data_IF_887095198460
#
_entry.id   IF_887095198460
#
_cell.length_a   1.000
_cell.length_b   1.000
_cell.length_c   1.000
_cell.angle_alpha   90.00
_cell.angle_beta   90.00
_cell.angle_gamma   90.00
#
_symmetry.space_group_name_H-M   'P 1'
#
loop_
_entity.id
_entity.type
_entity.pdbx_description
1 polymer ?
#
# COMPACT_ATOMS: atom_id res chain seq x y z
N UNK A 1 27.33 16.45 2.87
CA UNK A 1 26.16 16.99 2.87
C UNK A 1 25.61 17.48 1.65
N UNK A 2 25.80 18.00 0.87
CA UNK A 2 24.92 18.55 -0.46
C UNK A 2 24.78 17.91 -1.44
N UNK A 3 26.11 17.23 -2.11
CA UNK A 3 26.12 16.04 -2.77
C UNK A 3 24.94 15.41 -3.02
N UNK A 4 25.00 14.56 -1.40
CA UNK A 4 24.22 13.60 -1.27
C UNK A 4 22.75 13.86 -1.69
N UNK A 5 22.35 15.44 -0.77
CA UNK A 5 20.95 15.55 -0.90
C UNK A 5 20.92 16.16 -2.42
N UNK A 6 21.81 16.14 -3.49
CA UNK A 6 21.61 16.41 -4.93
C UNK A 6 21.53 14.81 -5.61
N UNK A 7 22.52 14.03 -5.20
CA UNK A 7 22.33 12.88 -5.64
C UNK A 7 20.80 11.90 -5.05
N UNK A 8 20.60 12.00 -4.32
CA UNK A 8 19.01 11.61 -3.64
C UNK A 8 17.80 12.73 -4.04
N UNK A 9 18.18 13.81 -4.39
CA UNK A 9 16.96 14.73 -5.29
C UNK A 9 16.84 13.86 -6.90
N UNK A 10 18.09 13.48 -6.95
CA UNK A 10 17.61 13.16 -8.51
C UNK A 10 17.18 11.44 -8.85
N UNK A 11 17.42 10.84 -7.75
CA UNK A 11 17.43 9.35 -7.40
C UNK A 11 15.45 9.78 -7.20
N UNK A 12 14.99 10.52 -6.70
CA UNK A 12 13.52 10.75 -6.39
C UNK A 12 12.78 11.45 -7.34
N UNK A 13 13.54 12.49 -8.26
CA UNK A 13 12.76 13.05 -9.49
C UNK A 13 12.80 12.20 -10.52
N UNK A 14 13.81 10.94 -10.26
CA UNK A 14 13.14 10.26 -11.76
C UNK A 14 12.48 8.72 -10.96
N UNK A 15 12.26 8.69 -9.71
CA UNK A 15 11.04 7.72 -8.73
C UNK A 15 10.03 8.45 -8.73
N UNK A 16 10.03 10.15 -7.99
CA UNK A 16 8.92 10.24 -7.81
C UNK A 16 8.06 11.46 -8.35
N UNK A 17 9.09 11.74 -9.74
CA UNK A 17 8.39 12.76 -9.94
C UNK A 17 7.29 12.32 -11.12
N UNK A 18 7.02 11.51 -11.69
CA UNK A 18 5.29 10.94 -12.28
C UNK A 18 4.26 11.04 -11.43
N UNK A 19 4.71 11.14 -9.80
CA UNK A 19 3.40 11.47 -8.68
C UNK A 19 3.62 12.74 -8.27
N UNK A 20 4.49 13.67 -8.51
CA UNK A 20 4.44 14.86 -8.06
C UNK A 20 3.56 15.53 -9.01
N UNK A 21 3.76 15.35 -10.39
CA UNK A 21 2.74 16.42 -11.41
C UNK A 21 1.55 15.71 -10.93
N UNK A 22 0.89 14.32 -10.98
CA UNK A 22 -0.77 13.89 -10.37
C UNK A 22 -1.02 14.75 -9.40
N UNK A 23 -0.62 15.08 -8.44
CA UNK A 23 -0.72 15.53 -7.14
C UNK A 23 -1.08 16.75 -7.16
N UNK A 24 -0.34 17.77 -7.90
CA UNK A 24 -0.29 19.44 -7.98
C UNK A 24 -1.94 19.70 -9.05
N UNK A 25 -2.33 18.74 -10.14
CA UNK A 25 -3.48 18.91 -11.14
C UNK A 25 -4.86 19.21 -10.37
N UNK A 26 -5.17 18.20 -9.17
CA UNK A 26 -6.65 17.84 -9.03
C UNK A 26 -7.38 17.91 -7.58
N UNK A 27 -6.95 19.39 -6.80
CA UNK A 27 -7.51 19.72 -5.90
C UNK A 27 -9.01 20.33 -6.55
N UNK A 28 -9.65 20.27 -7.18
CA UNK A 28 -10.50 20.56 -8.05
C UNK A 28 -11.63 20.03 -8.05
N UNK A 29 -11.67 18.46 -7.82
CA UNK A 29 -13.33 17.71 -7.91
C UNK A 29 -13.58 16.66 -6.70
N UNK A 30 -14.32 17.58 -5.83
CA UNK A 30 -15.15 16.72 -4.42
C UNK A 30 -16.05 16.10 -5.20
N UNK A 31 -16.02 14.49 -5.44
CA UNK A 31 -16.83 14.14 -5.96
C UNK A 31 -17.48 13.95 -4.38
N UNK A 32 -18.41 14.20 -4.16
CA UNK A 32 -19.14 13.49 -2.27
C UNK A 32 -19.67 12.52 -2.83
N UNK A 33 -18.67 11.15 -2.81
CA UNK A 33 -19.71 10.05 -2.71
C UNK A 33 -19.80 10.22 -0.75
N UNK A 34 -20.83 9.89 -0.48
CA UNK A 34 -21.26 9.70 0.80
C UNK A 34 -20.38 8.48 1.95
N UNK A 35 -19.46 9.13 2.29
CA UNK A 35 -18.44 8.28 3.53
C UNK A 35 -19.51 7.67 4.38
N UNK A 36 -19.88 6.23 4.34
CA UNK A 36 -20.14 5.14 5.35
C UNK A 36 -18.95 5.50 6.53
N UNK A 37 -18.82 6.33 7.39
CA UNK A 37 -17.79 6.45 8.34
C UNK A 37 -18.17 4.69 9.66
N UNK A 38 -17.85 3.51 9.22
CA UNK A 38 -17.63 2.49 10.27
C UNK A 38 -16.43 2.47 10.38
N UNK A 39 -16.33 2.15 11.84
CA UNK A 39 -14.97 1.82 12.45
C UNK A 39 -14.26 0.96 11.71
N UNK A 40 -12.90 1.10 11.58
CA UNK A 40 -12.29 0.47 10.11
C UNK A 40 -12.01 -1.27 10.36
N UNK A 41 -12.28 -1.33 11.57
CA UNK A 41 -12.15 -2.91 11.53
C UNK A 41 -13.07 -3.48 11.33
N UNK A 42 -14.66 -3.29 11.85
CA UNK A 42 -15.58 -3.71 11.31
C UNK A 42 -15.98 -3.22 10.05
N UNK A 43 -15.49 -2.18 9.48
CA UNK A 43 -15.80 -2.43 7.63
C UNK A 43 -14.85 -3.45 7.10
N UNK A 44 -13.55 -3.53 7.87
CA UNK A 44 -12.61 -4.26 6.94
C UNK A 44 -13.15 -5.97 7.02
N UNK A 45 -13.76 -6.19 8.11
CA UNK A 45 -14.47 -7.56 8.92
C UNK A 45 -15.35 -7.67 7.66
N UNK A 46 -16.63 -7.11 7.69
CA UNK A 46 -17.37 -7.03 6.40
C UNK A 46 -16.76 -7.26 4.68
N UNK A 47 -15.98 -6.41 4.77
CA UNK A 47 -14.92 -6.77 3.18
C UNK A 47 -14.12 -8.22 3.40
N UNK A 48 -13.92 -8.60 4.65
CA UNK A 48 -13.41 -10.07 4.41
C UNK A 48 -14.61 -10.76 4.27
N UNK A 49 -15.17 -10.97 4.76
CA UNK A 49 -16.37 -11.84 4.10
C UNK A 49 -16.91 -11.67 3.22
N UNK A 50 -17.21 -10.80 2.45
CA UNK A 50 -17.57 -10.37 0.79
C UNK A 50 -16.39 -11.36 -0.35
N UNK A 51 -15.44 -10.73 0.35
CA UNK A 51 -14.10 -11.46 -0.29
C UNK A 51 -13.99 -13.29 -0.14
N UNK A 52 -14.44 -13.67 0.91
CA UNK A 52 -14.53 -15.13 1.32
C UNK A 52 -15.45 -15.60 0.46
N UNK A 53 -16.79 -14.57 0.20
CA UNK A 53 -17.73 -15.23 -0.93
C UNK A 53 -17.38 -15.10 -2.12
N UNK A 54 -16.10 -14.70 -2.53
CA UNK A 54 -15.69 -14.81 -3.92
C UNK A 54 -15.45 -13.10 -4.79
N UNK A 55 -16.37 -12.01 -3.86
CA UNK A 55 -16.24 -10.57 -4.48
C UNK A 55 -15.46 -10.37 -4.79
N UNK A 56 -15.13 -9.27 -5.37
CA UNK A 56 -13.83 -8.20 -5.55
C UNK A 56 -14.46 -6.61 -4.25
N UNK A 57 -13.69 -6.29 -3.83
CA UNK A 57 -14.31 -4.70 -2.97
C UNK A 57 -13.44 -3.71 -3.25
N UNK A 58 -13.45 -2.23 -3.53
CA UNK A 58 -12.61 -1.20 -3.52
C UNK A 58 -13.19 -0.87 -2.21
N UNK A 59 -12.01 -0.55 -1.82
CA UNK A 59 -11.93 0.19 -0.62
C UNK A 59 -10.85 1.32 -0.15
N UNK A 60 -11.42 2.57 0.15
CA UNK A 60 -10.09 3.75 0.63
C UNK A 60 -9.46 3.90 2.04
N UNK A 61 -7.98 3.81 1.08
CA UNK A 61 -7.22 3.51 2.30
C UNK A 61 -6.64 4.42 3.15
N UNK A 62 -6.99 4.31 4.76
CA UNK A 62 -6.65 5.02 5.55
C UNK A 62 -5.10 4.88 6.25
N UNK A 63 -4.13 6.08 6.66
CA UNK A 63 -2.95 5.79 7.27
C UNK A 63 -1.77 5.82 6.46
N UNK A 64 -0.91 5.98 6.86
CA UNK A 64 0.61 6.44 5.83
C UNK A 64 1.22 5.08 6.15
N UNK A 65 0.99 4.12 6.13
CA UNK A 65 1.83 3.10 6.31
C UNK A 65 2.22 2.41 5.18
N UNK A 66 1.78 2.57 3.82
CA UNK A 66 2.08 2.44 2.69
C UNK A 66 2.45 2.77 1.80
N UNK A 67 2.82 4.24 2.23
CA UNK A 67 3.90 4.91 1.25
C UNK A 67 5.19 4.29 1.09
N UNK A 68 5.37 4.85 -0.07
CA UNK A 68 4.92 5.82 -1.11
C UNK A 68 3.98 5.21 -2.24
N UNK A 69 3.89 3.95 -2.04
CA UNK A 69 3.01 3.20 -3.05
C UNK A 69 1.84 3.49 -3.07
N UNK A 70 1.13 3.60 -1.48
CA UNK A 70 -0.46 4.24 -0.87
C UNK A 70 -0.19 5.27 -0.47
N UNK A 71 -1.11 6.51 -0.83
CA UNK A 71 -1.31 7.67 -0.46
C UNK A 71 -2.62 7.88 0.54
N UNK A 72 -2.80 8.23 1.67
CA UNK A 72 -3.85 8.33 2.24
C UNK A 72 -5.03 9.81 1.36
N UNK A 73 -6.01 9.37 1.60
CA UNK A 73 -7.04 10.48 1.16
C UNK A 73 -6.85 10.59 -0.48
N UNK A 74 -6.04 9.71 -1.42
CA UNK A 74 -5.52 9.79 -3.00
C UNK A 74 -6.37 8.65 -3.53
N UNK A 75 -5.87 7.86 -2.70
CA UNK A 75 -5.75 6.56 -3.11
C UNK A 75 -6.75 5.46 -2.78
N UNK A 76 -7.51 4.49 -3.93
CA UNK A 76 -8.21 3.48 -3.68
C UNK A 76 -7.13 2.14 -3.98
N UNK A 77 -7.83 1.05 -3.02
CA UNK A 77 -6.96 0.03 -3.69
C UNK A 77 -8.17 -1.20 -4.02
N UNK A 78 -8.21 -2.25 -4.93
CA UNK A 78 -9.14 -3.20 -5.17
C UNK A 78 -8.62 -4.47 -4.62
N UNK A 79 -9.44 -5.09 -3.71
CA UNK A 79 -9.13 -6.41 -2.98
C UNK A 79 -9.65 -7.21 -3.93
N UNK A 80 -9.05 -8.39 -4.07
CA UNK A 80 -9.92 -9.53 -4.67
C UNK A 80 -10.09 -10.88 -4.10
N UNK A 81 -10.51 -12.07 -3.76
CA UNK A 81 -9.91 -13.59 -3.15
C UNK A 81 -8.37 -13.65 -4.19
N UNK A 82 -7.67 -14.66 -3.57
CA UNK A 82 -6.09 -15.49 -4.02
C UNK A 82 -6.58 -16.84 -3.46
N UNK A 83 -5.92 -17.31 -4.37
CA UNK A 83 -5.50 -19.18 -4.78
C UNK A 83 -4.10 -19.13 -4.14
N UNK A 84 -3.19 -18.22 -4.28
CA UNK A 84 -1.93 -18.03 -3.78
C UNK A 84 -0.92 -16.87 -3.67
N UNK A 85 -0.58 -16.84 -2.45
CA UNK A 85 0.00 -15.58 -1.72
C UNK A 85 1.77 -15.62 -2.22
N UNK A 86 2.10 -14.82 -2.66
CA UNK A 86 3.36 -14.39 -3.02
C UNK A 86 4.25 -13.32 -2.29
N UNK A 87 5.51 -13.26 -1.66
CA UNK A 87 6.47 -12.28 -1.23
C UNK A 87 6.33 -10.77 -2.27
N UNK A 88 5.99 -10.18 -1.47
CA UNK A 88 5.36 -8.36 -2.19
C UNK A 88 4.36 -8.05 -2.46
N UNK A 89 3.38 -9.27 -2.34
CA UNK A 89 1.79 -8.77 -2.74
C UNK A 89 1.36 -8.13 -1.36
N UNK A 90 0.64 -6.85 -1.73
CA UNK A 90 -0.02 -5.97 -0.03
C UNK A 90 -1.39 -6.86 -0.02
N UNK A 91 -1.72 -6.69 1.02
CA UNK A 91 -3.01 -7.90 1.41
C UNK A 91 -3.48 -7.32 2.76
N UNK A 92 -4.59 -7.29 2.84
CA UNK A 92 -5.59 -7.36 3.81
C UNK A 92 -5.85 -8.31 4.65
N UNK A 93 -4.90 -8.45 6.33
CA UNK A 93 -4.93 -9.42 6.76
C UNK A 93 -5.33 -9.01 8.57
N UNK A 94 -5.99 -9.76 8.91
CA UNK A 94 -6.63 -9.92 10.56
C UNK A 94 -5.08 -10.36 11.23
N UNK A 95 -4.69 -9.20 12.13
CA UNK A 95 -3.56 -9.41 12.84
C UNK A 95 -3.45 -9.26 14.29
N UNK A 96 -4.88 -9.85 14.89
CA UNK A 96 -5.48 -9.59 16.09
C UNK A 96 -7.08 -10.02 15.92
N UNK A 97 -7.27 -10.20 16.69
CA UNK A 97 -9.24 -10.00 16.57
C UNK A 97 -9.72 -8.88 16.43
N UNK A 98 -10.30 -9.03 15.47
CA UNK A 98 -11.04 -7.01 15.53
C UNK A 98 -9.78 -6.16 14.56
N UNK A 99 -8.71 -7.01 14.35
CA UNK A 99 -7.56 -5.79 13.98
C UNK A 99 -7.19 -6.21 13.04
N UNK A 100 -7.52 -5.16 11.69
CA UNK A 100 -7.17 -5.50 10.35
C UNK A 100 -6.08 -4.18 10.13
N UNK A 101 -5.19 -5.40 9.08
CA UNK A 101 -3.96 -4.09 8.40
C UNK A 101 -4.01 -4.36 6.53
N UNK A 102 -3.69 -3.14 6.06
CA UNK A 102 -2.79 -3.65 4.85
C UNK A 102 -1.17 -3.18 4.81
N UNK A 103 -0.97 -4.04 4.57
CA UNK A 103 0.73 -4.37 4.45
C UNK A 103 0.83 -5.35 3.61
N UNK A 104 2.24 -5.31 3.04
CA UNK A 104 2.69 -6.07 2.06
C UNK A 104 3.50 -7.18 3.04
N UNK A 105 3.56 -8.43 2.24
CA UNK A 105 4.39 -9.61 2.53
C UNK A 105 5.76 -9.53 2.11
N UNK A 106 6.32 -9.48 3.10
CA UNK A 106 7.90 -9.44 2.88
C UNK A 106 8.38 -10.95 3.22
N UNK A 107 7.93 -11.32 4.05
CA UNK A 107 9.03 -12.95 4.07
C UNK A 107 7.71 -13.61 4.45
N UNK A 108 7.57 -15.05 3.58
CA UNK A 108 6.76 -16.32 3.78
C UNK A 108 7.55 -17.02 4.37
N UNK A 109 6.68 -18.29 5.11
CA UNK A 109 7.58 -19.43 5.74
C UNK A 109 6.39 -20.47 5.63
N UNK A 110 6.25 -21.42 4.61
CA UNK A 110 5.52 -21.92 4.61
C UNK A 110 3.80 -21.41 5.16
N UNK A 111 3.35 -21.57 5.97
CA UNK A 111 2.12 -20.95 6.57
C UNK A 111 2.01 -19.69 7.20
N UNK A 112 3.13 -19.32 7.22
CA UNK A 112 3.55 -17.99 8.61
C UNK A 112 4.24 -16.86 7.08
N UNK A 113 3.25 -15.57 7.59
CA UNK A 113 3.31 -14.65 6.70
C UNK A 113 4.30 -13.70 7.54
N UNK A 114 5.43 -13.00 7.17
CA UNK A 114 5.99 -11.38 7.79
C UNK A 114 5.32 -10.15 6.87
N UNK A 115 4.31 -9.24 7.72
CA UNK A 115 3.95 -8.08 6.93
C UNK A 115 4.52 -6.94 7.60
N UNK A 116 4.83 -5.81 6.48
CA UNK A 116 5.31 -4.87 6.56
C UNK A 116 4.54 -3.61 5.55
N UNK A 117 3.99 -2.70 6.33
CA UNK A 117 4.07 -1.76 5.79
C UNK A 117 5.09 -0.67 4.68
N UNK A 118 4.90 -0.32 3.75
CA UNK A 118 5.95 0.21 3.07
C UNK A 118 6.77 1.27 3.40
N UNK A 119 5.91 2.05 4.13
CA UNK A 119 6.21 3.36 4.78
C UNK A 119 6.93 3.34 6.26
N UNK A 120 6.58 1.59 6.87
CA UNK A 120 7.09 1.63 8.38
C UNK A 120 8.74 1.22 8.01
N UNK A 121 9.34 2.12 9.13
CA UNK A 121 10.98 1.81 8.85
C UNK A 121 11.19 0.79 10.05
N UNK A 122 10.77 0.69 11.20
CA UNK A 122 10.39 -0.48 11.85
C UNK A 122 8.95 -1.05 11.99
N UNK A 123 9.10 -2.27 12.54
CA UNK A 123 7.70 -2.69 12.81
C UNK A 123 7.45 -3.59 11.77
N UNK A 124 7.27 -5.15 12.29
CA UNK A 124 6.52 -6.01 11.01
C UNK A 124 5.32 -6.54 12.16
N UNK A 125 4.23 -7.55 11.61
CA UNK A 125 3.41 -7.76 11.78
C UNK A 125 3.15 -9.60 11.53
N UNK A 126 3.04 -10.11 12.37
CA UNK A 126 2.75 -11.86 12.33
C UNK A 126 1.39 -12.57 12.10
N UNK A 127 1.07 -13.11 10.84
CA UNK A 127 -0.20 -13.67 10.71
C UNK A 127 0.09 -14.85 10.11
N UNK A 128 -0.64 -16.28 9.81
CA UNK A 128 -1.10 -17.18 9.13
C UNK A 128 -1.64 -16.63 7.41
N UNK A 129 -1.72 -17.51 6.46
CA UNK A 129 -2.42 -17.43 5.17
C UNK A 129 -3.74 -17.36 5.45
N UNK A 130 -4.39 -17.99 6.64
CA UNK A 130 -5.78 -18.42 6.54
C UNK A 130 -6.35 -16.52 7.15
N UNK A 131 -5.51 -15.77 8.06
CA UNK A 131 -5.89 -14.75 8.60
C UNK A 131 -5.43 -13.82 7.39
N UNK A 132 -5.23 -13.71 5.86
CA UNK A 132 -5.61 -13.21 5.05
C UNK A 132 -7.20 -12.82 4.27
N UNK A 133 -7.63 -11.75 4.38
CA UNK A 133 -9.04 -11.81 4.00
C UNK A 133 -8.53 -11.62 2.46
N UNK A 134 -7.61 -10.51 1.88
CA UNK A 134 -7.60 -10.16 0.39
C UNK A 134 -6.40 -9.92 0.06
N UNK A 135 -6.34 -9.77 -1.59
CA UNK A 135 -4.97 -9.10 -1.87
C UNK A 135 -5.23 -8.22 -2.81
N UNK A 136 -4.71 -7.42 -2.44
CA UNK A 136 -4.65 -6.09 -3.58
C UNK A 136 -4.50 -6.24 -5.31
N UNK A 137 -5.51 -6.21 -6.38
CA UNK A 137 -4.92 -6.39 -7.65
C UNK A 137 -5.14 -5.05 -8.39
N UNK A 138 -5.07 -3.72 -7.95
CA UNK A 138 -5.05 -2.78 -8.51
C UNK A 138 -5.12 -1.74 -7.23
N UNK A 139 -4.55 -0.70 -7.97
CA UNK A 139 -3.82 0.39 -7.25
C UNK A 139 -4.96 1.83 -8.03
N UNK A 140 -5.93 2.37 -7.41
CA UNK A 140 -6.52 3.25 -8.47
C UNK A 140 -6.36 4.50 -7.72
N UNK A 141 -5.70 5.43 -8.41
CA UNK A 141 -5.38 6.52 -8.55
C UNK A 141 -6.57 7.33 -8.76
N UNK A 142 -6.56 9.32 -8.90
CA UNK A 142 -7.26 9.61 -9.87
C UNK A 142 -6.57 9.80 -10.75
N UNK A 143 -7.60 9.25 -11.95
CA UNK A 143 -7.08 9.44 -13.53
C UNK A 143 -6.14 8.30 -14.05
N UNK A 144 -5.93 7.31 -13.22
CA UNK A 144 -5.03 5.97 -13.46
C UNK A 144 -5.33 5.10 -12.44
N UNK A 145 -5.51 3.82 -13.05
CA UNK A 145 -5.59 2.22 -12.07
C UNK A 145 -3.85 1.99 -12.71
N UNK A 146 -3.61 1.16 -11.95
CA UNK A 146 -2.57 0.43 -12.17
C UNK A 146 -2.49 -0.71 -11.71
N UNK A 147 -2.39 -2.18 -12.30
CA UNK A 147 -2.73 -3.50 -11.99
C UNK A 147 -1.58 -3.88 -10.31
N UNK A 148 -1.76 -4.62 -10.15
CA UNK A 148 -0.75 -4.89 -9.19
C UNK A 148 0.66 -5.95 -10.23
N UNK A 149 0.26 -6.77 -10.76
CA UNK A 149 0.81 -7.15 -11.72
C UNK A 149 1.68 -7.05 -12.90
N UNK A 150 1.60 -5.29 -12.96
CA UNK A 150 2.23 -4.20 -13.61
C UNK A 150 3.80 -4.47 -12.78
N UNK A 151 4.78 -4.84 -14.21
CA UNK A 151 6.35 -5.16 -14.09
C UNK A 151 6.90 -4.34 -13.74
N UNK A 152 6.27 -2.54 -14.07
CA UNK A 152 6.60 -1.44 -13.99
C UNK A 152 7.02 -1.34 -12.30
N UNK A 153 5.76 -1.79 -11.53
CA UNK A 153 5.26 -1.50 -10.28
C UNK A 153 6.16 -2.55 -9.44
N UNK A 154 5.96 -3.73 -9.95
CA UNK A 154 6.91 -4.89 -9.40
C UNK A 154 8.17 -4.41 -9.00
N UNK A 155 9.16 -3.92 -10.34
CA UNK A 155 10.38 -3.39 -9.96
C UNK A 155 10.89 -2.40 -8.80
N UNK A 156 9.51 -1.31 -8.95
CA UNK A 156 9.85 -0.10 -8.01
C UNK A 156 9.40 -1.06 -6.73
N UNK A 157 8.79 -2.01 -6.37
CA UNK A 157 8.54 -2.61 -4.94
C UNK A 157 9.66 -3.21 -4.63
N UNK A 158 9.94 -3.89 -5.27
CA UNK A 158 11.28 -4.85 -5.28
C UNK A 158 12.35 -4.05 -4.80
N UNK A 159 13.02 -2.78 -5.76
CA UNK A 159 14.14 -1.99 -5.60
C UNK A 159 13.68 -1.27 -3.81
N UNK A 160 12.47 -1.01 -3.51
CA UNK A 160 11.63 -0.06 -2.41
C UNK A 160 12.32 -1.34 -0.98
N UNK A 161 12.10 -2.16 -1.55
CA UNK A 161 12.59 -3.64 -0.54
C UNK A 161 14.03 -3.36 0.11
N UNK A 162 14.31 -3.73 -1.11
CA UNK A 162 16.23 -3.77 -1.43
C UNK A 162 16.44 -2.47 -0.95
N UNK A 163 16.23 -1.17 -0.65
CA UNK A 163 16.54 0.17 -0.05
C UNK A 163 16.26 0.51 1.43
N UNK A 164 15.06 -0.91 1.98
CA UNK A 164 15.29 -0.67 3.64
C UNK A 164 16.41 -0.40 4.30
N UNK A 165 17.35 -0.63 4.29
CA UNK A 165 18.21 -0.01 4.98
C UNK A 165 18.34 1.55 5.46
N UNK A 166 17.69 2.00 3.89
CA UNK A 166 18.25 3.63 3.89
C UNK A 166 16.85 4.67 3.82
N UNK A 167 15.15 3.52 3.99
CA UNK A 167 14.40 3.83 3.93
C UNK A 167 13.61 5.09 4.49
N UNK A 168 14.23 5.14 5.65
CA UNK A 168 13.76 6.14 6.96
C UNK A 168 14.46 7.70 6.61
N UNK A 169 15.62 7.64 5.61
CA UNK A 169 16.12 9.10 4.85
C UNK A 169 14.70 9.03 3.72
N UNK A 170 15.22 8.32 3.04
CA UNK A 170 14.16 8.41 1.77
C UNK A 170 12.74 8.78 1.57
N UNK A 171 11.63 8.17 3.16
CA UNK A 171 10.57 8.66 3.75
C UNK A 171 10.97 10.19 4.36
N UNK A 172 11.74 10.01 5.13
CA UNK A 172 12.22 11.62 5.56
C UNK A 172 11.66 12.53 3.98
N UNK A 173 12.10 12.10 3.59
CA UNK A 173 12.82 13.44 1.97
C UNK A 173 11.28 13.46 1.15
N UNK A 174 10.53 12.17 1.55
CA UNK A 174 9.02 11.87 0.45
C UNK A 174 8.22 13.03 1.36
N UNK A 175 8.62 13.11 2.60
CA UNK A 175 7.64 14.06 3.29
C UNK A 175 7.43 15.50 3.32
N UNK A 176 9.00 15.98 3.07
CA UNK A 176 9.38 17.53 3.11
C UNK A 176 9.44 17.67 1.37
N UNK A 177 8.52 16.65 0.39
CA UNK A 177 8.96 16.98 -0.84
C UNK A 177 6.80 17.18 -1.33
N UNK A 178 6.23 15.99 -0.33
CA UNK A 178 4.66 16.53 -0.67
C UNK A 178 3.91 17.55 0.27
#
# INVERSE_FOLDING_TARGET
MKALKRVIRMLLHTFLWPWRKAYRRRNGVAVQEERHELPNDAFLGLVGEKLAEGHTAVIWVKGYSMRPFIEFGRDRVKLAPFDELKVGDAVVAQIAPGHYVLHRIIQRDGERLTLQGDGNVRGVEHCLCGDVCGVVTEYIRPGRTLLASDKRLQRRIRLWRWLRPIRRYLLWLYRECI
#
